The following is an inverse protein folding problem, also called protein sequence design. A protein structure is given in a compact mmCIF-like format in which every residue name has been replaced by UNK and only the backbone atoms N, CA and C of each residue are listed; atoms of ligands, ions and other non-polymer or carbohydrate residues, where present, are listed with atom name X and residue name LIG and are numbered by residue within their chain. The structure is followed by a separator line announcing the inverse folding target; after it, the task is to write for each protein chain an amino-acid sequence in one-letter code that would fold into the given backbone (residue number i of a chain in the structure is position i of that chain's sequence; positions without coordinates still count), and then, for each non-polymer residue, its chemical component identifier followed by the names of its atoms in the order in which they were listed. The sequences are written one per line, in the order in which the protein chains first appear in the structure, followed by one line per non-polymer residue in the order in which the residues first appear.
data_IF_974724098480
#
_entry.id   IF_974724098480
#
_cell.length_a   1.000
_cell.length_b   1.000
_cell.length_c   1.000
_cell.angle_alpha   90.00
_cell.angle_beta   90.00
_cell.angle_gamma   90.00
#
_symmetry.space_group_name_H-M   'P 1'
#
loop_
_entity.id
_entity.type
_entity.pdbx_description
1 polymer ?
#
# COMPACT_ATOMS: atom_id res chain seq x y z
N UNK A 1 45.86 17.40 18.60
CA UNK A 1 44.44 17.03 18.21
C UNK A 1 43.64 17.16 19.28
N UNK A 2 42.94 18.19 19.69
CA UNK A 2 42.36 18.14 20.61
C UNK A 2 41.15 17.47 20.92
N UNK A 3 40.87 17.00 22.36
CA UNK A 3 39.22 16.32 22.33
C UNK A 3 38.18 16.73 22.32
N UNK A 4 38.04 17.50 22.32
CA UNK A 4 36.54 18.76 21.44
C UNK A 4 36.56 18.23 20.25
N UNK A 5 37.44 18.13 19.35
CA UNK A 5 37.13 17.75 17.54
C UNK A 5 36.82 15.87 17.62
N UNK A 6 37.69 15.48 18.76
CA UNK A 6 36.73 13.84 18.43
C UNK A 6 35.57 13.86 19.16
N UNK A 7 35.03 14.72 20.07
CA UNK A 7 33.39 14.46 20.77
C UNK A 7 32.89 15.21 19.59
N UNK A 8 32.88 16.11 18.69
CA UNK A 8 32.19 16.51 17.56
C UNK A 8 32.00 15.36 16.99
N UNK A 9 32.97 15.15 16.32
CA UNK A 9 32.91 13.91 15.40
C UNK A 9 32.52 12.65 15.53
N UNK A 10 32.57 12.16 17.11
CA UNK A 10 31.32 11.30 17.57
C UNK A 10 29.99 11.31 17.81
N UNK A 11 29.99 12.79 18.37
CA UNK A 11 28.29 13.84 18.23
C UNK A 11 27.74 13.63 16.58
N UNK A 12 28.70 13.83 15.79
CA UNK A 12 28.30 14.03 14.09
C UNK A 12 27.72 12.39 13.77
N UNK A 13 28.56 11.46 13.90
CA UNK A 13 28.34 10.50 13.65
C UNK A 13 27.39 9.33 14.20
N UNK A 14 27.19 10.31 15.40
CA UNK A 14 25.68 9.63 16.44
C UNK A 14 24.64 10.13 15.83
N UNK A 15 24.33 11.79 15.17
CA UNK A 15 23.44 11.89 15.16
C UNK A 15 23.04 11.76 13.55
N UNK A 16 24.55 10.97 12.83
CA UNK A 16 23.90 10.18 11.13
C UNK A 16 23.45 9.03 11.39
N UNK A 17 23.55 8.54 12.95
CA UNK A 17 23.18 7.31 13.13
C UNK A 17 21.98 7.74 13.90
N UNK A 18 20.76 6.13 13.59
CA UNK A 18 19.37 6.58 13.59
C UNK A 18 19.49 5.46 15.03
N UNK A 19 19.05 6.08 16.49
CA UNK A 19 18.52 5.01 17.36
C UNK A 19 17.41 4.41 16.99
N UNK A 20 17.92 3.14 17.32
CA UNK A 20 16.40 1.81 16.66
C UNK A 20 15.46 2.25 17.83
N UNK A 21 15.28 2.71 18.29
CA UNK A 21 13.65 2.61 19.37
C UNK A 21 12.96 3.93 19.29
N UNK A 22 13.18 4.74 18.42
CA UNK A 22 12.69 5.96 18.57
C UNK A 22 12.34 6.68 17.18
N UNK A 23 11.96 6.16 15.99
CA UNK A 23 11.79 6.45 15.03
C UNK A 23 10.39 6.91 14.23
N UNK A 24 10.10 8.43 14.43
CA UNK A 24 8.40 8.39 14.26
C UNK A 24 8.66 9.38 13.13
N UNK A 25 8.42 9.58 11.66
CA UNK A 25 8.22 10.52 10.96
C UNK A 25 7.68 11.86 11.62
N UNK A 26 6.56 11.75 11.97
CA UNK A 26 6.00 12.79 13.00
C UNK A 26 6.67 13.75 13.78
N UNK A 27 7.57 13.29 14.02
CA UNK A 27 8.60 14.06 15.29
C UNK A 27 9.32 14.89 14.58
N UNK A 28 9.95 14.20 12.90
CA UNK A 28 10.88 15.47 12.91
C UNK A 28 9.85 16.36 11.57
N UNK A 29 8.50 15.86 11.66
CA UNK A 29 7.35 17.24 10.72
C UNK A 29 7.49 18.26 11.99
N UNK A 30 6.85 17.70 12.86
CA UNK A 30 6.68 18.87 14.23
C UNK A 30 8.25 19.80 14.60
N UNK A 31 9.45 19.02 14.93
CA UNK A 31 10.68 19.52 14.80
C UNK A 31 11.54 19.53 13.59
N UNK A 32 11.44 19.86 12.19
CA UNK A 32 12.85 19.58 11.38
C UNK A 32 13.84 19.48 11.96
N UNK A 33 14.10 20.50 12.77
CA UNK A 33 15.43 20.52 13.25
C UNK A 33 16.24 19.54 14.49
N UNK A 34 15.17 18.83 14.45
CA UNK A 34 15.94 17.10 14.83
C UNK A 34 16.53 16.28 13.51
N UNK A 35 16.04 16.98 12.65
CA UNK A 35 16.35 16.28 11.21
C UNK A 35 18.24 15.94 10.79
N UNK A 36 19.03 15.60 10.84
CA UNK A 36 20.61 15.95 10.24
C UNK A 36 20.25 16.73 9.21
N UNK A 37 21.05 17.68 8.80
CA UNK A 37 21.19 18.71 8.25
C UNK A 37 21.47 18.11 6.71
N UNK A 38 22.03 17.15 5.94
CA UNK A 38 21.97 16.67 4.65
C UNK A 38 20.46 16.25 4.63
N UNK A 39 19.81 15.96 5.34
CA UNK A 39 17.97 15.13 5.25
C UNK A 39 17.31 17.02 5.16
N UNK A 40 17.45 18.00 6.16
CA UNK A 40 16.91 19.26 5.99
C UNK A 40 17.11 19.92 4.65
N UNK A 41 18.57 19.86 3.92
CA UNK A 41 18.93 20.81 3.23
C UNK A 41 18.23 19.87 1.96
N UNK A 42 17.66 18.55 1.64
CA UNK A 42 17.20 18.04 0.43
C UNK A 42 16.02 18.37 0.61
N UNK A 43 15.46 18.95 -0.97
CA UNK A 43 14.36 19.24 -0.82
C UNK A 43 13.06 18.05 -1.63
N UNK A 44 13.78 16.78 -1.65
CA UNK A 44 12.79 15.41 -1.97
C UNK A 44 12.61 14.90 -0.55
N UNK A 45 13.50 15.03 0.18
CA UNK A 45 13.39 14.45 1.51
C UNK A 45 12.19 15.40 2.59
N UNK A 46 12.15 16.61 2.25
CA UNK A 46 11.03 17.65 3.13
C UNK A 46 10.21 17.53 2.24
N UNK A 47 10.23 17.24 1.24
CA UNK A 47 8.68 17.58 0.20
C UNK A 47 7.81 16.31 1.10
N UNK A 48 8.51 14.90 1.01
CA UNK A 48 8.25 13.43 1.53
C UNK A 48 7.93 13.20 3.12
N UNK A 49 8.59 14.32 3.75
CA UNK A 49 8.43 14.89 5.33
C UNK A 49 6.83 15.39 5.42
N UNK A 50 6.79 16.76 4.75
CA UNK A 50 5.32 17.10 4.28
C UNK A 50 4.04 16.31 4.10
N UNK A 51 4.30 15.45 3.29
CA UNK A 51 3.30 14.59 2.84
C UNK A 51 3.48 13.86 3.85
N UNK A 52 4.36 12.93 4.53
CA UNK A 52 4.17 12.09 5.28
C UNK A 52 3.99 12.43 6.64
N UNK A 53 4.72 12.99 7.59
CA UNK A 53 4.77 13.50 8.73
C UNK A 53 3.57 13.69 9.55
N UNK A 54 2.44 14.48 9.00
CA UNK A 54 0.86 14.19 9.75
C UNK A 54 0.73 13.16 9.94
N UNK A 55 0.75 11.75 9.46
CA UNK A 55 0.25 10.77 9.54
C UNK A 55 0.34 10.05 10.57
N UNK A 56 -0.14 9.53 11.32
CA UNK A 56 0.33 8.66 13.00
C UNK A 56 0.84 7.19 13.05
N UNK A 57 2.33 7.38 12.70
CA UNK A 57 3.46 6.68 12.74
C UNK A 57 3.78 5.72 13.83
N UNK A 58 3.25 6.92 15.26
CA UNK A 58 3.41 6.14 16.50
C UNK A 58 2.31 5.00 16.56
N UNK A 59 1.59 5.02 16.21
CA UNK A 59 0.43 4.05 16.28
C UNK A 59 0.77 2.87 15.22
N UNK A 60 1.29 3.21 13.72
CA UNK A 60 1.68 2.42 13.18
C UNK A 60 2.12 0.56 13.85
N UNK A 61 1.42 -0.16 13.55
CA UNK A 61 2.00 -1.29 13.75
C UNK A 61 3.12 -1.95 13.37
N UNK A 62 3.89 -2.20 13.97
CA UNK A 62 5.72 -2.64 13.32
C UNK A 62 5.34 -4.19 13.59
N UNK A 63 6.26 -4.42 12.95
CA UNK A 63 7.25 -6.03 12.89
C UNK A 63 7.86 -6.18 14.16
N UNK A 64 8.34 -7.14 14.54
CA UNK A 64 9.64 -7.85 15.58
C UNK A 64 10.67 -7.49 14.53
N UNK A 65 11.47 -6.01 15.28
CA UNK A 65 12.36 -5.90 14.76
C UNK A 65 13.66 -6.20 15.52
N UNK A 66 13.61 -7.31 16.49
CA UNK A 66 14.58 -7.33 17.40
C UNK A 66 15.27 -8.80 17.33
N UNK A 67 15.18 -9.73 15.78
CA UNK A 67 14.91 -11.07 14.86
C UNK A 67 16.45 -11.78 15.47
N UNK A 68 17.72 -10.73 16.10
CA UNK A 68 19.06 -11.68 16.91
C UNK A 68 19.64 -10.33 16.50
N UNK A 69 21.35 -10.43 17.20
CA UNK A 69 22.26 -10.06 16.43
C UNK A 69 22.70 -8.98 15.16
N UNK A 70 22.90 -10.94 14.43
CA UNK A 70 22.97 -10.56 12.91
C UNK A 70 22.06 -10.29 11.63
N UNK A 71 20.83 -9.69 12.23
CA UNK A 71 19.81 -9.74 10.75
C UNK A 71 19.06 -8.16 11.65
N UNK A 72 18.97 -7.47 10.05
CA UNK A 72 18.37 -5.87 10.60
C UNK A 72 17.15 -5.60 9.91
N UNK A 73 16.15 -6.52 10.13
CA UNK A 73 15.25 -6.43 9.13
C UNK A 73 14.50 -5.20 8.85
N UNK A 74 14.35 -5.26 7.89
CA UNK A 74 13.49 -3.90 7.28
C UNK A 74 11.90 -3.58 8.03
N UNK A 75 11.82 -2.19 8.32
CA UNK A 75 10.73 -2.01 8.79
C UNK A 75 9.46 -1.54 8.54
N UNK A 76 8.15 -2.18 8.40
CA UNK A 76 7.29 -2.20 7.96
C UNK A 76 6.98 -1.14 7.33
N UNK A 77 6.71 0.03 8.80
CA UNK A 77 6.97 1.47 8.47
C UNK A 77 7.62 2.02 7.53
N UNK A 78 9.35 1.54 7.25
CA UNK A 78 9.90 2.12 6.41
C UNK A 78 9.30 1.54 4.61
N UNK A 79 8.85 0.52 4.76
CA UNK A 79 8.61 0.09 3.53
C UNK A 79 7.03 0.72 3.27
N UNK A 80 5.98 0.79 4.11
CA UNK A 80 4.86 1.30 3.64
C UNK A 80 4.86 3.12 3.20
N UNK A 81 5.93 3.65 3.98
CA UNK A 81 6.76 5.10 3.63
C UNK A 81 6.82 5.32 2.34
N UNK A 82 7.89 4.19 1.98
CA UNK A 82 8.94 4.07 0.97
C UNK A 82 7.38 3.64 -0.38
N UNK A 83 6.71 3.35 -0.24
CA UNK A 83 5.57 2.90 -0.93
C UNK A 83 4.27 3.99 -1.63
N UNK A 84 4.22 4.78 -0.38
CA UNK A 84 3.67 6.08 -0.52
C UNK A 84 4.88 7.42 -1.38
N UNK A 85 5.80 7.17 -0.95
CA UNK A 85 6.89 7.99 -2.21
C UNK A 85 7.18 7.47 -3.16
N UNK A 86 6.87 6.09 -3.35
CA UNK A 86 6.34 5.29 -4.79
C UNK A 86 4.91 5.86 -5.96
N UNK A 87 4.15 6.01 -4.74
CA UNK A 87 2.70 6.52 -5.27
C UNK A 87 2.95 7.89 -5.70
N UNK A 88 3.22 8.72 -4.85
CA UNK A 88 4.02 10.35 -5.15
C UNK A 88 4.55 10.65 -6.33
N UNK A 89 5.66 10.26 -6.31
CA UNK A 89 6.92 10.03 -7.05
C UNK A 89 6.32 9.50 -8.47
N UNK A 90 5.20 8.73 -9.09
CA UNK A 90 4.33 8.26 -10.10
C UNK A 90 5.45 6.97 -10.88
N UNK A 91 6.02 6.02 -9.48
CA UNK A 91 7.17 5.19 -9.80
C UNK A 91 6.30 3.95 -9.96
N UNK A 92 6.23 3.29 -11.48
CA UNK A 92 5.64 2.25 -11.66
C UNK A 92 6.21 0.72 -11.08
N UNK A 93 7.32 0.82 -10.68
CA UNK A 93 7.59 -0.39 -10.13
C UNK A 93 8.94 -0.10 -8.95
N UNK A 94 8.95 -1.31 -8.29
CA UNK A 94 9.83 -1.64 -7.20
C UNK A 94 11.13 -1.50 -7.55
N UNK A 95 11.92 -1.56 -8.75
CA UNK A 95 12.76 -1.44 -8.88
C UNK A 95 13.15 -0.22 -9.24
N UNK A 96 12.17 0.74 -10.08
CA UNK A 96 11.93 2.53 -10.10
C UNK A 96 12.03 3.34 -8.54
N UNK A 97 11.40 2.06 -7.54
CA UNK A 97 11.29 2.85 -5.92
C UNK A 97 12.78 2.54 -5.86
N UNK A 98 13.71 1.59 -5.80
CA UNK A 98 14.30 1.12 -5.36
C UNK A 98 15.86 2.20 -5.53
N UNK A 99 15.98 2.21 -7.05
CA UNK A 99 16.35 3.30 -7.58
C UNK A 99 16.71 4.69 -7.05
N UNK A 100 15.17 5.57 -7.09
CA UNK A 100 14.93 6.67 -6.49
C UNK A 100 15.53 6.88 -5.42
N UNK A 101 15.31 5.80 -4.16
CA UNK A 101 15.74 5.77 -2.88
C UNK A 101 17.33 5.54 -2.79
N UNK A 102 18.26 4.79 -3.72
CA UNK A 102 19.33 4.70 -3.80
C UNK A 102 20.04 6.61 -3.98
N UNK A 103 19.31 6.48 -5.18
CA UNK A 103 19.53 8.01 -5.82
C UNK A 103 19.40 9.22 -4.70
N UNK A 104 18.34 8.58 -3.89
CA UNK A 104 18.38 10.01 -2.66
C UNK A 104 18.60 9.55 -1.68
N UNK A 105 19.62 9.55 -0.94
CA UNK A 105 20.55 8.78 0.57
C UNK A 105 19.08 9.31 1.65
N UNK A 106 19.26 10.93 1.59
CA UNK A 106 18.13 11.36 2.66
C UNK A 106 17.03 10.84 2.79
N UNK A 107 16.17 10.40 1.95
CA UNK A 107 14.99 9.51 1.95
C UNK A 107 15.60 8.11 2.66
N UNK A 108 16.40 7.54 2.09
CA UNK A 108 16.61 6.28 3.11
C UNK A 108 16.91 6.31 4.27
N UNK A 109 17.13 7.37 4.45
CA UNK A 109 17.55 8.08 6.41
C UNK A 109 16.09 7.98 6.28
N UNK A 110 15.35 9.34 6.17
CA UNK A 110 13.99 9.87 6.45
C UNK A 110 13.08 8.42 7.01
N UNK A 111 12.66 7.84 5.79
CA UNK A 111 12.14 7.03 5.88
C UNK A 111 12.11 5.56 6.99
N UNK A 112 13.65 5.62 7.09
CA UNK A 112 13.65 4.70 8.29
C UNK A 112 13.90 3.05 7.71
N UNK A 113 15.02 3.12 6.95
CA UNK A 113 15.62 1.59 5.82
C UNK A 113 16.83 1.66 7.28
N UNK A 114 16.89 0.31 7.32
CA UNK A 114 18.51 0.23 7.95
C UNK A 114 19.51 0.83 7.48
N UNK A 115 20.71 0.98 7.92
CA UNK A 115 21.92 2.12 7.25
C UNK A 115 23.03 1.27 7.20
N UNK A 116 23.59 1.27 6.20
CA UNK A 116 24.92 0.35 6.32
C UNK A 116 26.01 1.32 6.17
N UNK A 117 26.80 0.78 7.42
CA UNK A 117 27.64 2.28 7.35
C UNK A 117 29.02 2.41 6.31
N UNK A 118 29.40 3.62 5.99
CA UNK A 118 30.51 4.04 4.78
C UNK A 118 30.82 5.29 5.42
N UNK A 119 32.14 5.34 5.55
CA UNK A 119 32.96 6.43 5.48
C UNK A 119 33.14 6.88 3.74
N UNK A 120 32.49 6.71 3.14
CA UNK A 120 32.84 6.84 1.97
C UNK A 120 32.03 8.08 1.05
N UNK A 121 30.66 8.13 1.57
CA UNK A 121 29.86 8.61 1.61
C UNK A 121 29.79 10.30 3.17
N UNK A 122 29.63 11.30 2.16
CA UNK A 122 29.80 12.39 3.36
C UNK A 122 28.59 12.53 4.42
N UNK A 123 27.39 11.94 4.02
CA UNK A 123 26.08 11.68 5.24
C UNK A 123 27.01 10.26 5.87
N UNK A 124 27.90 9.66 5.72
CA UNK A 124 28.12 8.28 6.80
C UNK A 124 27.52 6.34 6.55
N UNK A 125 26.70 6.49 5.22
CA UNK A 125 26.19 5.23 5.14
C UNK A 125 26.03 5.22 3.58
N UNK A 126 26.28 3.88 3.20
CA UNK A 126 26.03 3.60 1.92
C UNK A 126 24.69 3.26 1.28
N UNK A 127 23.77 3.96 0.99
CA UNK A 127 22.27 4.23 0.21
C UNK A 127 22.09 2.97 -0.27
N UNK A 128 22.67 3.12 -1.16
CA UNK A 128 22.37 1.10 -2.11
C UNK A 128 22.56 0.20 -1.42
N UNK A 129 23.64 0.31 -0.87
CA UNK A 129 23.80 -1.19 0.02
C UNK A 129 22.65 -1.12 1.47
N UNK A 130 22.39 -0.02 1.49
CA UNK A 130 21.27 0.01 2.83
C UNK A 130 20.03 -0.39 2.39
N UNK A 131 19.41 -0.72 1.47
CA UNK A 131 18.40 -0.93 0.42
C UNK A 131 18.36 -2.30 0.76
N UNK A 132 16.83 -3.22 0.66
CA UNK A 132 16.43 -4.15 0.16
C UNK A 132 16.51 -4.09 -1.42
N UNK A 133 16.63 -5.50 -1.64
CA UNK A 133 16.61 -5.64 -3.46
C UNK A 133 15.35 -5.43 -3.64
N UNK A 134 14.93 -4.96 -4.66
CA UNK A 134 13.37 -5.03 -5.66
C UNK A 134 12.65 -6.78 -5.17
N UNK A 135 13.38 -7.29 -5.27
CA UNK A 135 12.16 -8.68 -4.90
C UNK A 135 12.47 -8.77 -3.71
N UNK A 136 13.25 -8.70 -2.50
CA UNK A 136 12.85 -8.26 -1.42
C UNK A 136 11.63 -7.19 -0.70
N UNK A 137 11.84 -6.39 -1.52
CA UNK A 137 10.43 -5.33 -1.31
C UNK A 137 9.25 -5.91 -1.72
N UNK A 138 9.52 -6.34 -2.99
CA UNK A 138 8.08 -7.34 -3.80
C UNK A 138 7.69 -8.00 -2.53
N UNK A 139 7.93 -8.97 -2.30
CA UNK A 139 7.63 -10.05 -1.44
C UNK A 139 7.45 -9.15 0.01
N UNK A 140 7.71 -8.48 0.79
CA UNK A 140 7.59 -8.43 1.87
C UNK A 140 6.12 -7.17 1.74
N UNK A 141 5.76 -6.12 0.15
CA UNK A 141 4.48 -5.95 0.19
C UNK A 141 3.32 -6.84 0.39
N UNK A 142 3.88 -8.21 -0.37
CA UNK A 142 2.82 -8.90 -0.65
C UNK A 142 2.34 -10.07 0.23
N UNK A 143 3.52 -9.57 1.25
CA UNK A 143 2.78 -10.67 2.73
C UNK A 143 2.86 -9.58 3.92
N UNK A 144 2.74 -8.56 3.74
CA UNK A 144 2.30 -7.53 4.99
C UNK A 144 1.15 -7.78 5.05
N UNK A 145 0.65 -7.55 6.61
CA UNK A 145 -0.54 -7.88 7.24
C UNK A 145 -1.36 -6.79 6.51
N UNK A 146 -2.78 -6.49 5.37
CA UNK A 146 -3.06 -5.44 5.15
C UNK A 146 -3.79 -4.33 6.30
N UNK A 147 -4.27 -5.60 7.18
CA UNK A 147 -4.59 -4.41 8.54
C UNK A 147 -3.68 -3.41 9.29
N UNK A 148 -2.35 -3.36 8.78
CA UNK A 148 -1.18 -2.19 9.20
C UNK A 148 -1.69 -1.51 8.31
N UNK A 149 -1.74 -1.72 7.12
CA UNK A 149 -2.21 -0.71 6.23
C UNK A 149 -3.21 0.34 6.34
N UNK A 150 -4.36 -0.36 6.74
CA UNK A 150 -5.26 0.00 7.35
C UNK A 150 -5.46 1.02 8.49
N UNK A 151 -4.33 1.07 9.38
CA UNK A 151 -3.64 2.26 10.61
C UNK A 151 -3.68 3.32 9.71
N UNK A 152 -2.84 3.41 8.49
CA UNK A 152 -2.86 4.29 7.71
C UNK A 152 -3.87 4.98 7.23
N UNK A 153 -4.70 4.53 6.52
CA UNK A 153 -5.69 5.06 5.72
C UNK A 153 -6.78 5.70 6.91
N UNK A 154 -6.77 4.80 8.31
CA UNK A 154 -7.46 5.44 9.30
C UNK A 154 -7.25 6.65 9.62
N UNK A 155 -5.78 6.51 10.05
CA UNK A 155 -4.71 8.28 10.16
C UNK A 155 -4.93 8.69 9.23
N UNK A 156 -5.34 8.84 8.13
CA UNK A 156 -5.64 10.06 6.91
C UNK A 156 -6.78 10.22 6.94
N UNK A 157 -7.75 9.33 6.90
CA UNK A 157 -9.17 10.42 6.91
C UNK A 157 -9.55 10.59 8.26
N UNK A 158 -8.75 10.72 9.44
CA UNK A 158 -9.18 11.25 10.69
C UNK A 158 -8.51 12.38 10.35
N UNK A 159 -7.73 12.72 9.90
CA UNK A 159 -6.60 14.58 9.11
C UNK A 159 -7.89 15.19 8.46
N UNK A 160 -7.85 14.42 7.49
CA UNK A 160 -8.99 14.78 6.31
C UNK A 160 -10.02 15.20 7.30
N UNK A 161 -10.92 14.33 8.12
CA UNK A 161 -11.64 15.23 9.04
C UNK A 161 -11.98 15.99 9.60
N UNK A 162 -10.73 16.21 10.34
CA UNK A 162 -10.42 17.15 11.17
C UNK A 162 -9.77 18.68 10.17
N UNK A 163 -9.04 18.61 9.36
CA UNK A 163 -8.72 19.61 8.42
C UNK A 163 -9.98 20.25 7.90
N UNK A 164 -10.99 19.48 7.28
CA UNK A 164 -12.44 19.98 7.05
C UNK A 164 -13.51 20.88 7.98
N UNK A 165 -12.80 20.42 8.80
CA UNK A 165 -13.95 20.61 9.84
C UNK A 165 -12.99 22.17 10.46
N UNK A 166 -12.08 22.07 10.45
CA UNK A 166 -11.98 23.40 10.54
C UNK A 166 -12.29 25.06 9.47
N UNK A 167 -12.45 24.07 8.76
CA UNK A 167 -13.35 25.12 7.64
C UNK A 167 -14.83 25.19 7.22
N UNK A 168 -15.40 24.22 8.19
CA UNK A 168 -17.00 23.67 8.86
C UNK A 168 -17.30 23.23 7.50
N UNK A 169 -16.74 22.05 7.10
CA UNK A 169 -16.98 21.12 5.94
C UNK A 169 -16.89 19.87 6.70
N UNK A 170 -18.34 19.10 6.66
CA UNK A 170 -18.35 17.70 7.33
C UNK A 170 -18.11 16.78 5.83
N UNK A 171 -17.00 15.76 6.44
CA UNK A 171 -17.13 14.75 5.13
C UNK A 171 -17.30 13.01 5.95
N UNK A 172 -18.07 12.69 4.61
CA UNK A 172 -18.94 11.40 4.71
C UNK A 172 -20.47 11.16 5.15
N UNK A 173 -20.77 12.38 5.30
CA UNK A 173 -22.17 12.26 5.27
C UNK A 173 -22.56 12.00 4.07
N UNK A 174 -22.69 11.97 2.58
CA UNK A 174 -22.81 11.21 1.50
C UNK A 174 -21.83 10.28 0.73
N UNK A 175 -21.79 9.22 0.83
CA UNK A 175 -20.77 8.25 0.47
C UNK A 175 -21.36 7.41 -0.52
N UNK A 176 -20.27 6.66 -1.73
CA UNK A 176 -20.43 5.85 -2.66
C UNK A 176 -19.80 5.06 -2.67
N UNK A 177 -20.05 3.85 -2.91
CA UNK A 177 -19.37 2.52 -2.68
C UNK A 177 -19.36 2.17 -4.08
N UNK A 178 -18.27 1.91 -4.65
CA UNK A 178 -17.88 0.95 -5.40
C UNK A 178 -17.05 -0.24 -5.52
N UNK A 179 -17.19 -1.51 -6.59
CA UNK A 179 -16.62 -2.68 -6.26
C UNK A 179 -15.55 -2.69 -7.96
N UNK A 180 -14.56 -2.55 -7.81
CA UNK A 180 -13.76 -3.21 -8.96
C UNK A 180 -13.03 -4.28 -9.18
N UNK A 181 -13.06 -5.27 -9.89
CA UNK A 181 -11.99 -6.53 -10.25
C UNK A 181 -10.89 -6.06 -10.73
N UNK A 182 -9.95 -6.63 -9.92
CA UNK A 182 -8.51 -6.98 -9.96
C UNK A 182 -8.18 -8.37 -10.70
N UNK A 183 -7.54 -8.30 -11.65
CA UNK A 183 -7.54 -10.00 -12.68
C UNK A 183 -6.16 -10.21 -12.03
N UNK A 184 -6.08 -11.47 -11.59
CA UNK A 184 -4.45 -11.71 -10.80
C UNK A 184 -3.77 -12.07 -12.12
N UNK A 185 -2.78 -12.08 -12.22
CA UNK A 185 -1.85 -12.53 -13.04
C UNK A 185 -0.72 -13.84 -12.78
N UNK A 186 -2.07 -14.75 -13.34
CA UNK A 186 -1.54 -16.18 -13.59
C UNK A 186 -1.97 -17.04 -15.26
N UNK A 187 -1.28 -17.58 -15.57
CA UNK A 187 -1.17 -18.22 -16.69
C UNK A 187 -2.79 -18.23 -17.81
N UNK A 188 -3.67 -18.65 -16.46
CA UNK A 188 -5.05 -19.30 -16.48
C UNK A 188 -6.29 -18.17 -17.28
N UNK A 189 -5.02 -16.42 -16.91
CA UNK A 189 -6.13 -15.57 -17.37
C UNK A 189 -5.60 -15.21 -18.99
N UNK A 190 -4.60 -15.62 -19.38
CA UNK A 190 -3.87 -15.41 -20.26
C UNK A 190 -4.92 -16.53 -21.64
N UNK A 191 -5.29 -15.64 -22.55
CA UNK A 191 -6.53 -16.46 -23.43
C UNK A 191 -5.52 -17.15 -24.30
N UNK A 192 -4.43 -16.81 -24.15
CA UNK A 192 -3.09 -17.68 -25.58
C UNK A 192 -2.53 -18.46 -24.67
N UNK A 193 -2.59 -18.85 -23.79
CA UNK A 193 -1.67 -19.89 -23.10
C UNK A 193 -2.34 -21.18 -22.97
N UNK A 194 -1.96 -22.27 -23.27
CA UNK A 194 -2.52 -23.60 -23.16
C UNK A 194 -2.85 -24.42 -21.74
N UNK A 195 -3.89 -24.15 -21.42
CA UNK A 195 -4.52 -24.22 -20.08
C UNK A 195 -5.38 -25.57 -19.68
N UNK A 196 -5.05 -26.67 -18.95
CA UNK A 196 -5.92 -27.80 -19.78
C UNK A 196 -7.05 -27.24 -18.18
N UNK A 197 -7.87 -27.18 -18.04
CA UNK A 197 -9.34 -26.94 -17.20
C UNK A 197 -9.34 -25.84 -16.96
N UNK A 198 -9.28 -24.69 -17.26
CA UNK A 198 -8.57 -23.45 -16.89
C UNK A 198 -9.53 -22.87 -15.85
N UNK A 199 -10.90 -23.03 -15.73
CA UNK A 199 -11.61 -22.82 -15.08
C UNK A 199 -12.19 -23.74 -13.69
N UNK A 200 -11.69 -24.56 -13.24
CA UNK A 200 -12.14 -25.62 -12.33
C UNK A 200 -11.45 -24.85 -11.21
N UNK A 201 -12.51 -24.33 -10.66
CA UNK A 201 -12.51 -23.87 -9.14
C UNK A 201 -11.38 -25.07 -8.07
N UNK A 202 -11.34 -25.98 -8.46
CA UNK A 202 -10.93 -26.92 -7.53
C UNK A 202 -8.73 -26.54 -8.02
N UNK A 203 -8.97 -26.14 -8.97
CA UNK A 203 -7.05 -26.61 -9.78
C UNK A 203 -6.55 -24.81 -9.62
N UNK A 204 -5.93 -24.23 -8.09
CA UNK A 204 -5.65 -23.10 -7.56
C UNK A 204 -4.31 -22.53 -9.01
N UNK A 205 -4.53 -21.56 -9.61
CA UNK A 205 -3.43 -21.10 -10.20
C UNK A 205 -2.02 -21.02 -9.33
N UNK A 206 -0.38 -21.18 -9.59
CA UNK A 206 0.45 -21.73 -9.29
C UNK A 206 1.06 -19.96 -8.37
N UNK A 207 0.62 -19.68 -10.04
CA UNK A 207 1.72 -17.81 -9.94
C UNK A 207 0.69 -16.94 -8.64
N UNK A 208 -0.29 -17.58 -7.89
CA UNK A 208 -1.16 -16.62 -7.14
C UNK A 208 -2.59 -17.76 -6.70
N UNK A 209 -1.80 -18.10 -5.51
CA UNK A 209 -2.81 -19.27 -4.85
C UNK A 209 -4.20 -18.68 -4.22
N UNK A 210 -3.49 -17.73 -3.90
CA UNK A 210 -5.08 -16.63 -2.75
C UNK A 210 -6.08 -16.20 -3.87
N UNK A 211 -5.94 -16.03 -4.89
CA UNK A 211 -7.02 -15.44 -5.91
C UNK A 211 -8.33 -16.39 -6.20
N UNK A 212 -9.35 -16.21 -6.52
CA UNK A 212 -10.44 -17.13 -6.49
C UNK A 212 -10.62 -16.95 -7.82
N UNK A 213 -11.44 -18.04 -8.75
CA UNK A 213 -12.22 -18.08 -9.63
C UNK A 213 -13.55 -17.25 -10.12
N UNK A 214 -13.84 -15.90 -10.31
CA UNK A 214 -15.08 -15.04 -10.08
C UNK A 214 -15.71 -15.08 -12.11
N UNK A 215 -16.88 -14.73 -11.99
CA UNK A 215 -17.63 -14.95 -13.55
C UNK A 215 -17.66 -13.27 -13.50
N UNK A 216 -17.30 -12.27 -14.67
CA UNK A 216 -17.58 -11.07 -14.70
C UNK A 216 -18.34 -11.03 -16.05
N UNK A 217 -19.52 -10.23 -16.22
CA UNK A 217 -20.53 -10.35 -17.28
C UNK A 217 -19.82 -9.28 -18.16
N UNK A 218 -20.09 -9.57 -19.34
CA UNK A 218 -19.81 -8.16 -20.56
C UNK A 218 -20.82 -7.20 -20.42
N UNK A 219 -21.65 -7.38 -20.05
CA UNK A 219 -22.29 -5.85 -19.92
C UNK A 219 -23.10 -5.71 -18.30
N UNK A 220 -23.02 -4.39 -17.83
CA UNK A 220 -23.92 -3.99 -16.95
C UNK A 220 -25.26 -3.93 -17.05
N UNK A 221 -25.83 -3.70 -18.39
CA UNK A 221 -27.16 -3.70 -18.74
C UNK A 221 -27.46 -5.46 -18.93
N UNK A 222 -28.91 -5.40 -18.07
CA UNK A 222 -29.38 -6.77 -18.96
C UNK A 222 -29.41 -6.41 -20.22
N UNK A 223 -29.71 -7.59 -20.99
CA UNK A 223 -29.78 -7.73 -22.25
C UNK A 223 -31.61 -7.39 -22.05
N UNK A 224 -31.95 -5.97 -22.84
CA UNK A 224 -33.74 -5.92 -22.63
C UNK A 224 -33.99 -6.68 -23.41
N UNK A 225 -34.27 -8.11 -22.91
CA UNK A 225 -34.97 -9.17 -23.82
C UNK A 225 -35.33 -10.17 -22.77
N UNK A 226 -36.96 -9.77 -22.49
CA UNK A 226 -38.09 -10.02 -22.07
C UNK A 226 -38.61 -10.28 -20.81
N UNK A 227 -39.50 -10.07 -20.42
CA UNK A 227 -39.80 -10.09 -19.24
C UNK A 227 -39.31 -11.15 -18.17
N UNK A 228 -39.69 -10.73 -16.65
CA UNK A 228 -38.76 -11.69 -15.51
C UNK A 228 -39.37 -13.06 -16.25
N UNK A 229 -38.25 -14.55 -15.84
CA UNK A 229 -39.28 -15.82 -16.43
C UNK A 229 -39.64 -15.89 -15.58
N UNK A 230 -40.67 -16.33 -15.63
CA UNK A 230 -41.81 -17.27 -14.92
C UNK A 230 -41.04 -18.39 -14.33
N UNK A 231 -41.51 -18.30 -13.25
CA UNK A 231 -40.82 -19.37 -12.33
C UNK A 231 -40.71 -20.75 -13.05
N UNK A 232 -40.08 -21.77 -13.67
CA UNK A 232 -40.26 -22.83 -14.49
C UNK A 232 -41.06 -23.62 -13.87
N UNK A 233 -42.40 -24.16 -14.46
CA UNK A 233 -43.21 -24.87 -13.59
C UNK A 233 -42.84 -26.42 -14.27
N UNK A 234 -41.44 -26.41 -14.64
CA UNK A 234 -40.28 -28.40 -15.03
C UNK A 234 -39.21 -27.84 -14.68
N UNK A 235 -38.73 -28.97 -14.45
CA UNK A 235 -37.07 -29.41 -13.66
C UNK A 235 -36.58 -28.68 -14.82
N UNK A 236 -35.49 -28.02 -13.99
CA UNK A 236 -34.28 -27.01 -14.28
C UNK A 236 -33.38 -27.76 -15.87
N UNK A 237 -33.62 -26.94 -16.23
CA UNK A 237 -32.75 -27.54 -17.92
C UNK A 237 -31.39 -26.62 -17.23
N UNK A 238 -30.38 -27.51 -17.40
CA UNK A 238 -28.74 -27.15 -17.61
C UNK A 238 -28.30 -25.75 -17.91
N UNK A 239 -27.90 -24.69 -17.61
CA UNK A 239 -27.15 -23.56 -18.81
C UNK A 239 -26.39 -23.94 -19.21
N UNK A 240 -25.86 -24.63 -19.49
CA UNK A 240 -25.03 -25.43 -20.88
C UNK A 240 -25.08 -25.08 -22.41
N UNK A 241 -25.67 -23.76 -23.00
CA UNK A 241 -26.53 -23.12 -24.22
C UNK A 241 -26.61 -21.68 -23.47
N UNK A 242 -26.31 -21.16 -22.26
CA UNK A 242 -26.07 -19.77 -21.74
C UNK A 242 -24.74 -19.03 -21.61
N UNK A 243 -23.95 -18.68 -22.05
CA UNK A 243 -22.91 -17.85 -22.06
C UNK A 243 -23.47 -16.77 -20.95
N UNK A 244 -23.08 -17.37 -19.86
CA UNK A 244 -23.60 -16.25 -18.42
C UNK A 244 -22.56 -15.14 -18.15
N UNK A 245 -21.61 -15.83 -18.46
CA UNK A 245 -19.86 -14.54 -18.74
C UNK A 245 -18.85 -15.22 -18.92
N UNK A 246 -17.91 -14.21 -18.94
CA UNK A 246 -16.28 -14.18 -18.90
C UNK A 246 -15.59 -14.83 -16.93
N UNK A 247 -15.09 -15.89 -17.31
CA UNK A 247 -14.51 -16.25 -16.19
C UNK A 247 -12.96 -15.76 -16.29
N UNK A 248 -12.28 -15.54 -14.49
CA UNK A 248 -11.11 -15.01 -14.51
C UNK A 248 -10.97 -15.23 -13.21
N UNK A 249 -9.60 -15.93 -13.11
CA UNK A 249 -8.79 -15.95 -11.50
C UNK A 249 -8.58 -14.35 -11.06
N UNK A 250 -8.66 -14.19 -9.65
CA UNK A 250 -8.42 -13.08 -9.25
C UNK A 250 -9.53 -12.22 -8.04
N UNK A 251 -9.52 -11.01 -7.56
CA UNK A 251 -10.03 -10.57 -6.52
C UNK A 251 -11.02 -9.37 -7.07
N UNK A 252 -11.88 -8.83 -6.47
CA UNK A 252 -12.21 -7.65 -6.42
C UNK A 252 -12.28 -6.58 -5.12
N UNK A 253 -11.99 -4.99 -5.35
CA UNK A 253 -11.62 -4.19 -4.10
C UNK A 253 -12.99 -3.59 -4.35
N UNK A 254 -13.62 -3.21 -3.15
CA UNK A 254 -14.89 -2.24 -2.93
C UNK A 254 -14.23 -1.39 -2.10
N UNK A 255 -14.71 0.03 -2.17
CA UNK A 255 -14.27 1.21 -2.00
C UNK A 255 -15.11 1.78 -1.57
N UNK A 256 -15.42 2.74 -0.33
CA UNK A 256 -16.43 3.78 0.08
C UNK A 256 -15.40 4.68 -0.03
N UNK A 257 -16.22 6.00 -1.02
CA UNK A 257 -15.06 6.92 -1.00
C UNK A 257 -16.86 8.19 -0.44
N UNK A 258 -16.01 9.42 0.05
CA UNK A 258 -16.85 10.37 0.03
C UNK A 258 -16.22 11.83 -0.76
N UNK A 259 -17.53 12.57 -1.98
CA UNK A 259 -16.87 14.03 -2.22
C UNK A 259 -17.41 14.53 -1.56
N UNK A 260 -16.57 15.59 -1.37
CA UNK A 260 -16.38 17.01 -1.10
C UNK A 260 -16.08 17.94 -2.14
N UNK A 261 -17.16 18.66 -2.02
CA UNK A 261 -16.95 19.96 -2.79
C UNK A 261 -16.24 21.08 -2.77
N UNK A 262 -15.64 21.29 -3.93
CA UNK A 262 -14.44 22.31 -3.66
C UNK A 262 -13.07 21.82 -3.49
N UNK A 263 -12.97 20.39 -3.40
CA UNK A 263 -11.85 20.15 -2.55
C UNK A 263 -11.37 18.36 -3.15
N UNK A 264 -12.33 17.39 -3.45
CA UNK A 264 -12.14 16.70 -4.25
C UNK A 264 -12.61 15.18 -3.48
N UNK A 265 -12.28 13.81 -4.29
CA UNK A 265 -12.98 12.31 -3.65
C UNK A 265 -12.10 12.20 -2.56
N UNK A 266 -12.08 11.38 -2.12
CA UNK A 266 -11.26 11.08 -0.42
C UNK A 266 -11.79 9.21 -0.08
N UNK A 267 -11.17 8.35 -0.25
CA UNK A 267 -11.08 7.39 0.14
C UNK A 267 -11.60 7.13 1.06
N UNK A 268 -12.30 6.68 1.71
CA UNK A 268 -12.56 6.25 3.41
C UNK A 268 -12.34 4.77 3.87
N UNK A 269 -12.82 3.88 3.54
CA UNK A 269 -12.40 2.49 3.43
C UNK A 269 -12.09 1.68 2.22
N UNK A 270 -11.48 0.37 2.47
CA UNK A 270 -11.20 -0.34 1.57
C UNK A 270 -11.01 -1.85 1.76
N UNK A 271 -11.63 -2.81 1.09
CA UNK A 271 -11.92 -4.12 1.73
C UNK A 271 -11.76 -5.21 0.25
N UNK A 272 -10.75 -5.48 0.08
CA UNK A 272 -10.31 -6.64 -1.26
C UNK A 272 -10.50 -7.99 -0.57
N UNK A 273 -11.88 -8.47 -1.76
CA UNK A 273 -11.73 -9.86 -1.15
C UNK A 273 -11.81 -10.51 -2.58
N UNK A 274 -11.92 -12.46 -2.16
CA UNK A 274 -11.20 -13.03 -3.92
C UNK A 274 -12.61 -13.18 -4.48
N UNK A 275 -12.25 -13.17 -5.80
CA UNK A 275 -13.47 -12.78 -7.06
C UNK A 275 -14.57 -13.89 -6.82
N UNK A 276 -14.31 -14.95 -6.31
CA UNK A 276 -15.98 -15.51 -6.02
C UNK A 276 -16.89 -14.89 -5.08
N UNK A 277 -16.53 -13.75 -4.29
CA UNK A 277 -17.00 -12.91 -3.17
C UNK A 277 -18.56 -12.38 -3.95
N UNK A 278 -19.60 -11.94 -4.00
CA UNK A 278 -21.00 -11.33 -4.25
C UNK A 278 -20.52 -9.81 -3.82
N UNK A 279 -20.82 -9.00 -5.06
CA UNK A 279 -20.67 -7.47 -4.30
C UNK A 279 -21.51 -7.03 -3.40
N UNK A 280 -22.80 -7.25 -3.09
CA UNK A 280 -22.95 -7.38 -1.78
C UNK A 280 -22.13 -7.82 -0.56
N UNK A 281 -21.51 -8.87 -0.23
CA UNK A 281 -20.27 -9.15 1.04
C UNK A 281 -19.60 -7.84 0.86
N UNK A 282 -19.53 -6.63 0.31
CA UNK A 282 -18.76 -5.85 0.55
C UNK A 282 -19.19 -4.54 1.52
N UNK A 283 -20.53 -4.53 1.17
CA UNK A 283 -21.84 -3.50 2.17
C UNK A 283 -21.10 -3.26 3.11
N UNK A 284 -21.86 -3.96 4.33
CA UNK A 284 -21.97 -4.19 5.86
C UNK A 284 -20.21 -4.19 6.45
N UNK A 285 -19.21 -5.12 5.68
CA UNK A 285 -17.80 -4.42 6.48
C UNK A 285 -17.51 -3.14 5.93
N UNK A 286 -17.23 -2.56 4.75
CA UNK A 286 -16.80 -1.39 4.38
C UNK A 286 -17.46 -0.46 5.08
N UNK A 287 -19.15 -0.63 5.79
CA UNK A 287 -19.69 0.67 6.54
C UNK A 287 -19.66 0.20 7.94
N UNK A 288 -18.54 -0.47 8.36
CA UNK A 288 -18.39 -0.69 10.17
C UNK A 288 -17.03 -0.04 10.19
N UNK A 289 -16.08 -0.01 9.16
CA UNK A 289 -14.82 0.81 9.11
C UNK A 289 -14.89 2.40 8.93
#
# INVERSE_FOLDING_TARGET
MTSDTIIAWTHLLQQRMRPRDQFNLHDFFINPGLAPGFVRHCPVAMRALGLLGPLDWACFPERDLDIGWHMRPVPYAALAAGCLVKLDQGLATMGGLRRHLADHPALVWLLGFPLERSSRYAWGFDADASLPTQRHLTRMLRTIPNQRLQCLLTSTVRLLQCELAEVGVQMGETVSLDTKHILAWVKENNPKAYVADRYDKTKQPKGDPDCRLGCKRRHNQRLRSEGAPTTPSSEPRPANTISVGEYYWGYASGVVAAKVEGWGEFVLAELTQPFDQSDVSYFFPLMKQ
#
